data_IF_032556077059
#
_entry.id   IF_032556077059
#
_cell.length_a   1.000
_cell.length_b   1.000
_cell.length_c   1.000
_cell.angle_alpha   90.00
_cell.angle_beta   90.00
_cell.angle_gamma   90.00
#
_symmetry.space_group_name_H-M   'P 1'
#
loop_
_entity.id
_entity.type
_entity.pdbx_description
1 polymer ?
#
# COMPACT_ATOMS: atom_id res chain seq x y z
N UNK A 1 -3.03 17.07 -6.35
CA UNK A 1 -3.99 18.07 -5.69
C UNK A 1 -3.08 19.21 -5.63
N UNK A 2 -4.09 20.75 -4.87
CA UNK A 2 -3.34 21.85 -4.60
C UNK A 2 -2.41 21.44 -3.08
N UNK A 3 -1.43 22.46 -3.53
CA UNK A 3 -0.34 22.22 -2.34
C UNK A 3 -1.04 22.84 -0.38
N UNK A 4 -1.76 23.73 -0.78
CA UNK A 4 -2.02 24.42 0.39
C UNK A 4 -2.59 23.49 1.40
N UNK A 5 -3.60 22.43 0.32
CA UNK A 5 -4.45 21.44 1.42
C UNK A 5 -3.93 20.61 1.16
N UNK A 6 -2.96 19.80 0.74
CA UNK A 6 -2.18 18.99 1.29
C UNK A 6 -1.19 19.15 1.88
N UNK A 7 -1.25 20.57 2.84
CA UNK A 7 -0.40 20.71 3.92
C UNK A 7 -1.46 20.78 4.96
N UNK A 8 -1.82 21.04 4.53
CA UNK A 8 -3.47 21.60 6.04
C UNK A 8 -3.92 19.96 6.67
N UNK A 9 -3.82 19.02 5.55
CA UNK A 9 -4.51 17.74 5.92
C UNK A 9 -2.93 17.33 6.90
N UNK A 10 -1.91 17.44 6.26
CA UNK A 10 -0.80 16.37 6.82
C UNK A 10 -0.63 17.48 8.17
N UNK A 11 -1.41 19.08 8.74
CA UNK A 11 -0.69 19.39 9.77
C UNK A 11 -1.86 18.73 10.41
N UNK A 12 -3.11 18.66 9.96
CA UNK A 12 -4.40 18.51 10.91
C UNK A 12 -3.82 16.68 11.42
N UNK A 13 -2.86 15.85 10.87
CA UNK A 13 -3.01 14.96 11.39
C UNK A 13 -0.96 14.60 12.18
N UNK A 14 -0.33 15.77 11.83
CA UNK A 14 0.83 15.19 12.27
C UNK A 14 0.97 15.36 14.02
N UNK A 15 1.26 14.69 14.59
CA UNK A 15 1.53 15.06 15.97
C UNK A 15 1.73 13.50 17.00
N UNK A 16 0.56 12.97 16.08
CA UNK A 16 0.56 11.48 16.98
C UNK A 16 1.21 10.09 16.31
N UNK A 17 1.68 9.17 17.38
CA UNK A 17 2.24 8.33 16.48
C UNK A 17 0.97 7.38 16.24
N UNK A 18 0.70 6.75 15.46
CA UNK A 18 -0.43 6.36 14.91
C UNK A 18 0.11 4.83 14.74
N UNK A 19 -0.48 4.18 15.61
CA UNK A 19 0.17 2.48 15.89
C UNK A 19 -0.79 1.96 14.79
N UNK A 20 -0.65 1.18 13.75
CA UNK A 20 -1.12 0.57 12.94
C UNK A 20 -0.79 -1.29 13.42
N UNK A 21 -2.02 -1.50 13.79
CA UNK A 21 -1.19 -3.61 13.91
C UNK A 21 -2.11 -3.96 12.67
N UNK A 22 -1.26 -4.67 11.75
CA UNK A 22 -1.87 -5.82 10.60
C UNK A 22 -1.63 -7.27 11.01
N UNK A 23 -2.62 -7.71 10.30
CA UNK A 23 -2.62 -9.90 9.98
C UNK A 23 -3.36 -9.67 9.00
N UNK A 24 -2.45 -11.21 8.08
CA UNK A 24 -2.95 -11.76 6.85
C UNK A 24 -4.61 -11.42 6.74
N UNK A 25 -5.23 -10.73 5.75
CA UNK A 25 -6.64 -11.02 5.41
C UNK A 25 -7.45 -9.71 6.77
N UNK A 26 -6.86 -8.97 7.37
CA UNK A 26 -7.65 -8.14 8.33
C UNK A 26 -8.17 -7.04 7.12
N UNK A 27 -8.11 -6.65 5.88
CA UNK A 27 -8.44 -6.00 5.29
C UNK A 27 -9.64 -6.58 4.47
N UNK A 28 -10.12 -8.07 4.59
CA UNK A 28 -11.40 -8.43 4.22
C UNK A 28 -12.33 -8.08 5.00
N UNK A 29 -12.01 -8.17 6.64
CA UNK A 29 -12.91 -7.55 7.60
C UNK A 29 -13.12 -5.97 7.23
N UNK A 30 -12.20 -5.10 7.82
CA UNK A 30 -12.80 -3.92 7.20
C UNK A 30 -13.21 -3.69 6.04
N UNK A 31 -13.50 -4.26 4.95
CA UNK A 31 -13.93 -4.17 3.44
C UNK A 31 -15.67 -4.67 3.75
N UNK A 32 -15.63 -5.46 4.20
CA UNK A 32 -17.37 -5.99 4.78
C UNK A 32 -17.49 -5.23 6.07
N UNK A 33 -16.87 -4.41 6.88
CA UNK A 33 -17.77 -3.80 7.37
C UNK A 33 -18.24 -2.26 6.87
N UNK A 34 -17.05 -1.74 5.83
CA UNK A 34 -17.24 -0.92 5.23
C UNK A 34 -19.04 -1.02 4.37
N UNK A 35 -18.90 -2.17 4.00
CA UNK A 35 -20.20 -2.34 2.93
C UNK A 35 -21.83 -2.73 3.96
N UNK A 36 -21.33 -3.27 4.99
CA UNK A 36 -22.14 -3.20 6.13
C UNK A 36 -23.12 -2.18 6.27
N UNK A 37 -21.97 -1.25 6.87
CA UNK A 37 -22.53 0.18 7.33
C UNK A 37 -23.39 1.14 6.12
N UNK A 38 -23.65 0.78 4.81
CA UNK A 38 -24.19 1.01 3.96
C UNK A 38 -25.13 0.14 3.53
N UNK A 39 -25.47 -0.64 4.41
CA UNK A 39 -26.80 -1.66 4.12
C UNK A 39 -27.82 -1.03 5.59
N UNK A 40 -29.39 -1.43 5.23
CA UNK A 40 -30.28 -1.47 5.86
C UNK A 40 -30.06 -1.95 7.40
N UNK A 41 -30.08 -1.94 8.28
CA UNK A 41 -29.92 -2.42 9.80
C UNK A 41 -27.90 -2.59 9.89
N UNK A 42 -26.96 -2.11 8.98
CA UNK A 42 -25.71 -2.26 8.77
C UNK A 42 -25.44 -3.56 9.09
N UNK A 43 -26.38 -4.84 8.44
CA UNK A 43 -26.25 -6.05 8.07
C UNK A 43 -26.29 -6.70 7.05
N UNK A 44 -25.41 -7.40 6.07
CA UNK A 44 -25.06 -7.95 4.75
C UNK A 44 -25.23 -9.10 4.85
N UNK A 45 -26.44 -10.02 3.88
CA UNK A 45 -27.01 -11.26 3.79
C UNK A 45 -25.78 -12.03 3.03
N UNK A 46 -25.15 -13.18 3.72
CA UNK A 46 -24.75 -13.24 2.70
C UNK A 46 -24.77 -14.06 1.45
N UNK A 47 -25.90 -14.42 1.18
CA UNK A 47 -25.81 -14.69 -0.16
C UNK A 47 -25.94 -13.38 -0.90
N UNK A 48 -26.41 -11.92 -0.61
CA UNK A 48 -26.28 -10.95 -1.70
C UNK A 48 -24.40 -11.23 -1.64
N UNK A 49 -23.71 -11.15 -0.74
CA UNK A 49 -22.42 -11.02 -0.92
C UNK A 49 -21.56 -11.88 -1.60
N UNK A 50 -22.32 -13.25 -1.72
CA UNK A 50 -21.71 -14.39 -2.63
C UNK A 50 -22.18 -13.88 -4.15
N UNK A 51 -23.27 -12.93 -4.16
CA UNK A 51 -23.11 -12.44 -5.49
C UNK A 51 -22.58 -10.84 -6.02
N UNK A 52 -21.38 -10.87 -5.04
CA UNK A 52 -21.26 -9.25 -5.06
C UNK A 52 -19.60 -8.86 -5.20
N UNK A 53 -18.91 -7.78 -5.55
CA UNK A 53 -17.69 -7.76 -5.54
C UNK A 53 -16.86 -8.44 -4.36
N UNK A 54 -17.50 -9.10 -3.22
CA UNK A 54 -16.89 -9.22 -1.76
C UNK A 54 -17.11 -10.73 -2.11
N UNK A 55 -17.41 -11.84 -2.78
CA UNK A 55 -17.83 -13.00 -2.94
C UNK A 55 -16.57 -13.51 -2.64
N UNK A 56 -15.03 -13.37 -3.08
CA UNK A 56 -13.64 -13.73 -2.81
C UNK A 56 -13.46 -13.30 -1.50
N UNK A 57 -13.64 -12.82 -0.92
CA UNK A 57 -13.23 -12.49 0.15
C UNK A 57 -14.01 -13.61 1.21
N UNK A 58 -15.18 -14.20 0.96
CA UNK A 58 -15.85 -15.26 1.74
C UNK A 58 -15.69 -16.82 1.60
N UNK A 59 -14.69 -16.69 0.90
CA UNK A 59 -13.72 -18.23 0.48
C UNK A 59 -12.31 -18.12 0.81
N UNK A 60 -12.00 -17.20 1.79
CA UNK A 60 -10.92 -17.16 2.86
C UNK A 60 -10.80 -17.89 4.27
N UNK A 61 -9.85 -18.75 4.84
CA UNK A 61 -10.35 -19.59 6.11
C UNK A 61 -10.60 -18.51 7.22
N UNK A 62 -10.58 -17.31 7.00
CA UNK A 62 -10.97 -16.59 8.26
C UNK A 62 -12.80 -16.10 8.40
N UNK A 63 -12.69 -16.18 7.30
CA UNK A 63 -14.26 -15.93 7.20
C UNK A 63 -15.42 -17.33 7.11
N UNK A 64 -14.40 -18.26 6.37
CA UNK A 64 -14.96 -19.45 6.63
C UNK A 64 -15.79 -19.54 8.42
N UNK A 65 -14.56 -19.61 8.89
CA UNK A 65 -15.17 -19.70 10.36
C UNK A 65 -16.19 -18.53 10.90
N UNK A 66 -16.45 -17.74 10.35
CA UNK A 66 -17.32 -16.35 10.76
C UNK A 66 -18.78 -16.91 10.11
N UNK A 67 -18.86 -17.78 8.78
CA UNK A 67 -20.11 -17.73 8.54
C UNK A 67 -20.65 -18.52 8.58
N UNK A 68 -19.92 -19.88 9.85
CA UNK A 68 -20.77 -20.88 10.18
C UNK A 68 -21.51 -20.64 11.31
N UNK A 69 -21.04 -19.54 11.76
CA UNK A 69 -21.82 -19.01 13.16
C UNK A 69 -22.83 -17.38 13.21
N UNK A 70 -22.71 -16.88 11.79
CA UNK A 70 -23.52 -15.49 11.23
C UNK A 70 -24.92 -16.07 11.20
N UNK A 71 -25.27 -16.88 11.25
CA UNK A 71 -27.04 -16.85 10.75
C UNK A 71 -27.62 -16.80 9.80
N UNK A 72 -26.71 -16.38 8.88
CA UNK A 72 -27.16 -16.16 7.29
C UNK A 72 -26.57 -14.73 6.73
N UNK A 73 -26.40 -14.22 8.18
CA UNK A 73 -26.26 -12.27 7.60
C UNK A 73 -24.75 -11.47 8.35
N UNK A 74 -23.89 -11.04 7.74
CA UNK A 74 -22.98 -10.49 8.20
C UNK A 74 -23.02 -9.26 8.78
N UNK A 75 -22.86 -8.49 10.25
CA UNK A 75 -23.45 -7.32 10.38
C UNK A 75 -21.79 -6.90 10.98
N UNK A 76 -21.91 -5.52 11.02
CA UNK A 76 -20.92 -4.93 11.84
C UNK A 76 -20.28 -5.49 13.42
N UNK A 77 -21.32 -5.74 14.26
CA UNK A 77 -20.68 -6.19 15.27
C UNK A 77 -20.34 -7.53 15.40
N UNK A 78 -20.51 -8.65 14.95
CA UNK A 78 -19.86 -9.73 14.29
C UNK A 78 -18.42 -9.44 13.84
N UNK A 79 -18.91 -8.48 12.81
CA UNK A 79 -17.14 -8.27 12.23
C UNK A 79 -16.21 -7.36 13.10
N UNK A 80 -16.50 -6.50 14.11
CA UNK A 80 -15.74 -6.07 15.00
C UNK A 80 -15.22 -6.91 16.05
N UNK A 81 -15.95 -7.96 16.38
CA UNK A 81 -15.61 -9.05 17.23
C UNK A 81 -14.50 -9.85 16.80
N UNK A 82 -15.01 -10.00 15.37
CA UNK A 82 -13.40 -10.23 14.98
C UNK A 82 -12.38 -10.04 14.24
N UNK A 83 -12.38 -8.82 14.54
CA UNK A 83 -10.83 -8.01 14.07
C UNK A 83 -9.85 -8.41 14.93
N UNK A 84 -9.29 -9.31 15.16
CA UNK A 84 -8.44 -9.61 15.92
C UNK A 84 -7.63 -10.99 15.69
N UNK A 85 -6.36 -11.04 15.89
CA UNK A 85 -5.49 -11.86 15.67
C UNK A 85 -4.20 -11.68 16.53
N UNK A 86 -3.31 -12.77 17.24
CA UNK A 86 -2.84 -12.76 18.34
C UNK A 86 -1.25 -12.77 17.38
N UNK A 87 -1.42 -13.27 16.32
CA UNK A 87 -0.31 -12.89 15.42
C UNK A 87 0.20 -11.99 14.67
N UNK A 88 -0.52 -10.83 15.30
CA UNK A 88 -0.90 -9.21 14.29
C UNK A 88 1.19 -8.53 14.05
N UNK A 89 1.14 -7.79 13.76
CA UNK A 89 2.48 -6.97 13.07
C UNK A 89 2.40 -5.68 13.27
N UNK A 90 3.15 -5.15 14.24
CA UNK A 90 2.74 -3.71 14.75
C UNK A 90 3.18 -3.07 13.27
N UNK A 91 2.92 -1.93 12.96
CA UNK A 91 3.65 -1.05 11.95
C UNK A 91 3.58 0.44 12.48
N UNK A 92 4.06 1.60 12.31
CA UNK A 92 3.92 3.11 12.66
C UNK A 92 3.20 3.77 11.50
N UNK A 93 2.06 4.38 11.34
CA UNK A 93 1.92 5.29 9.96
C UNK A 93 2.39 6.52 10.20
N UNK A 94 3.08 7.06 9.03
CA UNK A 94 3.25 8.48 9.21
C UNK A 94 2.62 8.67 7.44
N UNK A 95 1.91 10.50 7.64
CA UNK A 95 1.98 11.39 6.32
C UNK A 95 2.61 12.49 6.07
N UNK A 96 2.94 12.49 4.92
CA UNK A 96 3.86 13.46 4.30
C UNK A 96 3.20 13.82 2.77
N UNK A 97 4.40 14.38 2.42
CA UNK A 97 3.96 14.74 0.56
C UNK A 97 5.21 14.35 -0.13
N UNK A 98 4.67 14.40 -1.46
CA UNK A 98 5.00 13.92 -2.69
C UNK A 98 4.96 15.04 -4.01
N UNK A 99 5.86 15.64 -4.39
CA UNK A 99 5.90 16.29 -5.87
C UNK A 99 5.76 17.87 -5.99
N UNK A 100 5.52 18.62 -5.98
CA UNK A 100 4.91 20.38 -6.19
C UNK A 100 6.98 20.95 -6.70
N UNK A 101 6.84 19.72 -7.92
CA UNK A 101 7.70 20.35 -9.18
C UNK A 101 7.01 21.29 -9.84
N UNK A 102 7.40 22.33 -10.51
CA UNK A 102 6.97 23.39 -11.39
C UNK A 102 6.46 22.35 -12.53
N UNK A 103 5.75 22.72 -13.27
CA UNK A 103 4.87 21.46 -14.55
C UNK A 103 5.80 21.53 -15.56
N UNK A 104 7.08 21.99 -15.79
CA UNK A 104 8.67 21.99 -16.30
C UNK A 104 8.97 20.70 -16.49
N UNK A 105 9.00 20.42 -14.98
CA UNK A 105 9.92 19.25 -14.46
C UNK A 105 8.80 18.10 -13.41
N UNK A 106 7.53 18.66 -13.28
CA UNK A 106 6.70 17.32 -12.72
C UNK A 106 6.51 16.24 -13.38
N UNK A 107 7.30 15.70 -14.82
CA UNK A 107 7.05 14.24 -15.34
C UNK A 107 8.26 13.64 -13.97
N UNK A 108 9.10 14.09 -13.92
CA UNK A 108 10.64 13.56 -13.17
C UNK A 108 9.59 13.47 -11.67
N UNK A 109 8.82 13.43 -11.60
CA UNK A 109 8.02 13.21 -10.15
C UNK A 109 7.01 12.10 -10.12
N UNK A 110 6.61 11.72 -11.53
CA UNK A 110 5.81 10.43 -11.90
C UNK A 110 4.50 10.41 -11.18
N UNK A 111 4.00 11.66 -11.24
CA UNK A 111 2.88 11.52 -10.51
C UNK A 111 1.23 11.61 -11.65
N UNK A 112 0.56 11.56 -11.79
CA UNK A 112 -0.44 11.47 -12.59
C UNK A 112 -1.40 12.89 -12.80
N UNK A 113 -1.23 13.39 -12.16
CA UNK A 113 -1.32 15.24 -13.07
C UNK A 113 -0.69 15.95 -11.95
N UNK A 114 -0.10 17.47 -12.46
CA UNK A 114 1.05 18.58 -12.01
C UNK A 114 0.25 18.83 -10.19
N UNK A 115 0.64 19.39 -9.34
CA UNK A 115 0.31 19.46 -7.86
C UNK A 115 1.40 18.30 -6.93
N UNK A 116 0.55 18.40 -6.05
CA UNK A 116 1.12 17.42 -4.80
C UNK A 116 0.44 15.61 -4.85
N UNK A 117 0.99 15.01 -4.14
CA UNK A 117 0.12 13.58 -3.49
C UNK A 117 0.29 13.69 -2.36
N UNK A 118 -0.44 13.34 -1.66
CA UNK A 118 -0.11 12.54 -0.26
C UNK A 118 0.04 11.30 -0.17
N UNK A 119 1.30 11.26 0.96
CA UNK A 119 2.11 9.43 1.30
C UNK A 119 1.86 9.14 2.19
N UNK A 120 1.52 8.00 2.46
CA UNK A 120 0.76 7.15 3.34
C UNK A 120 1.91 6.57 3.38
N UNK A 121 2.59 6.20 4.81
CA UNK A 121 4.12 5.88 4.81
C UNK A 121 3.70 4.74 6.09
N UNK A 122 3.95 3.16 5.74
CA UNK A 122 4.40 2.27 6.77
C UNK A 122 5.30 1.85 7.03
N UNK A 123 5.84 2.61 8.12
CA UNK A 123 6.87 2.35 9.07
C UNK A 123 7.10 1.19 9.52
N UNK A 124 8.35 0.45 10.20
CA UNK A 124 8.68 -0.53 10.67
C UNK A 124 8.51 -0.38 12.29
N UNK A 125 8.22 -1.07 13.19
CA UNK A 125 7.87 -0.70 14.50
C UNK A 125 9.06 -0.94 15.43
N UNK A 126 9.41 -0.86 16.52
CA UNK A 126 10.70 -0.97 17.78
C UNK A 126 11.44 -2.47 17.29
N UNK A 127 10.13 -3.76 16.65
CA UNK A 127 10.83 -5.09 16.59
C UNK A 127 12.14 -4.86 15.75
N UNK A 128 11.79 -4.32 14.74
CA UNK A 128 12.68 -4.49 12.96
C UNK A 128 14.34 -3.49 14.19
N UNK A 129 14.28 -2.52 14.80
CA UNK A 129 15.19 -1.68 14.85
C UNK A 129 16.31 -2.72 16.09
N UNK A 130 15.65 -3.94 16.84
CA UNK A 130 16.60 -5.05 17.52
C UNK A 130 17.90 -6.11 16.69
N UNK A 131 16.83 -6.34 15.52
CA UNK A 131 17.57 -7.05 14.55
C UNK A 131 18.39 -5.94 13.18
N UNK A 132 18.05 -4.65 13.20
CA UNK A 132 18.72 -4.11 12.24
C UNK A 132 20.24 -3.60 12.84
N UNK A 133 19.83 -3.53 13.89
CA UNK A 133 21.14 -2.85 14.91
C UNK A 133 22.17 -3.64 14.15
N UNK A 134 22.73 -4.75 14.67
CA UNK A 134 23.56 -5.71 14.17
C UNK A 134 24.42 -5.62 13.26
N UNK A 135 23.60 -4.94 11.82
CA UNK A 135 24.01 -4.75 10.55
C UNK A 135 25.32 -4.12 10.39
N UNK A 136 25.47 -2.97 11.96
CA UNK A 136 26.24 -1.54 11.71
C UNK A 136 25.82 -0.75 10.87
N UNK A 137 26.74 0.46 10.09
CA UNK A 137 25.94 1.41 9.62
C UNK A 137 25.90 1.37 8.24
N UNK A 138 24.33 1.26 7.64
CA UNK A 138 23.86 0.70 6.66
C UNK A 138 22.80 1.58 6.09
N UNK A 139 23.54 2.80 6.56
CA UNK A 139 22.32 4.16 6.10
C UNK A 139 22.56 4.29 4.48
N UNK A 140 21.43 4.27 3.71
CA UNK A 140 20.61 3.92 2.04
C UNK A 140 20.54 2.77 1.91
N UNK A 141 20.93 1.90 2.20
CA UNK A 141 21.18 -0.22 1.82
C UNK A 141 19.80 -0.31 1.21
N UNK A 142 18.70 0.10 2.53
CA UNK A 142 17.42 -0.55 1.73
C UNK A 142 16.52 0.63 1.33
N UNK A 143 16.98 1.79 1.19
CA UNK A 143 15.84 2.90 0.16
C UNK A 143 16.60 3.69 -0.58
N UNK A 144 15.40 4.37 -0.93
CA UNK A 144 16.56 5.16 -2.57
C UNK A 144 15.90 6.61 -2.56
N UNK A 145 17.14 7.38 -2.51
CA UNK A 145 16.83 8.96 -2.10
C UNK A 145 15.76 9.17 -3.13
N UNK A 146 15.04 8.92 -4.18
CA UNK A 146 14.22 9.28 -5.18
C UNK A 146 13.09 8.75 -4.79
N UNK A 147 12.55 8.77 -3.25
CA UNK A 147 11.36 7.57 -3.04
C UNK A 147 10.86 8.03 -1.84
N UNK A 148 9.74 8.29 -1.74
CA UNK A 148 9.04 8.80 0.01
C UNK A 148 9.54 8.55 1.02
N UNK A 149 10.25 8.03 1.55
CA UNK A 149 10.56 8.05 2.72
C UNK A 149 10.25 8.36 4.09
N UNK A 150 9.92 7.78 4.99
CA UNK A 150 10.17 8.76 5.84
C UNK A 150 11.37 8.99 6.43
N UNK A 151 12.01 10.60 7.00
CA UNK A 151 13.08 11.17 7.37
C UNK A 151 13.74 10.02 8.62
N UNK A 152 12.86 10.36 9.36
CA UNK A 152 13.27 10.02 11.27
C UNK A 152 12.74 8.54 11.47
N UNK A 153 12.30 8.07 10.26
CA UNK A 153 11.69 6.11 11.00
C UNK A 153 12.38 5.32 9.28
N UNK A 154 12.63 4.23 9.93
CA UNK A 154 12.40 3.28 8.62
C UNK A 154 11.42 2.45 7.96
N UNK A 155 11.29 2.93 6.47
CA UNK A 155 10.25 3.18 6.27
C UNK A 155 9.99 1.79 5.26
N UNK A 156 9.19 0.73 5.45
CA UNK A 156 8.68 -0.82 5.00
C UNK A 156 8.11 -0.33 3.35
N UNK A 157 6.94 0.31 3.41
CA UNK A 157 5.99 0.56 2.59
C UNK A 157 5.64 1.85 2.26
N UNK A 158 5.07 2.27 0.99
CA UNK A 158 3.88 3.83 1.11
C UNK A 158 3.29 3.36 -0.27
N UNK A 159 2.12 4.15 0.12
CA UNK A 159 1.15 4.78 -0.39
C UNK A 159 1.14 5.94 -1.44
N UNK A 160 1.66 6.56 -2.78
CA UNK A 160 1.26 7.86 -3.01
C UNK A 160 -0.48 8.28 -3.63
N UNK A 161 -1.07 8.96 -3.42
CA UNK A 161 -2.28 9.49 -3.03
C UNK A 161 -2.79 10.69 -3.75
N UNK A 162 -3.51 10.59 -4.90
CA UNK A 162 -4.20 12.02 -4.97
C UNK A 162 -5.62 12.12 -4.75
N UNK A 163 -5.85 13.65 -4.09
CA UNK A 163 -7.33 13.34 -3.96
C UNK A 163 -8.27 14.69 -4.59
N UNK A 164 -9.27 14.82 -4.67
CA UNK A 164 -10.17 15.63 -4.83
C UNK A 164 -11.60 15.81 -3.79
N UNK A 165 -11.47 16.73 -2.95
CA UNK A 165 -13.00 16.46 -2.07
C UNK A 165 -14.23 17.55 -3.13
N UNK A 166 -14.11 17.89 -3.58
CA UNK A 166 -14.81 18.45 -4.68
C UNK A 166 -16.00 17.22 -5.36
N UNK A 167 -15.33 16.31 -5.78
CA UNK A 167 -16.23 15.05 -6.48
C UNK A 167 -15.92 13.84 -5.22
N UNK A 168 -15.42 14.29 -3.73
CA UNK A 168 -14.99 12.71 -3.17
C UNK A 168 -14.38 11.61 -3.21
N UNK A 169 -13.42 12.01 -4.17
CA UNK A 169 -13.20 11.15 -5.20
C UNK A 169 -11.07 10.80 -4.87
N UNK A 170 -11.23 10.34 -4.75
CA UNK A 170 -9.09 9.70 -4.55
C UNK A 170 -8.53 8.73 -5.59
N UNK A 171 -7.21 9.03 -6.15
CA UNK A 171 -6.56 8.10 -6.17
C UNK A 171 -5.39 7.58 -6.00
N UNK A 172 -5.30 5.95 -5.29
CA UNK A 172 -4.27 5.61 -4.91
C UNK A 172 -3.51 5.36 -6.29
N UNK A 173 -2.44 5.92 -6.73
CA UNK A 173 -1.74 5.89 -7.81
C UNK A 173 -0.38 4.63 -7.86
N UNK A 174 -0.28 4.43 -6.44
CA UNK A 174 0.83 3.17 -6.43
C UNK A 174 0.87 3.23 -4.94
N UNK A 175 1.28 2.01 -4.57
CA UNK A 175 2.09 0.84 -3.34
C UNK A 175 3.21 0.70 -3.74
N UNK A 176 4.40 1.23 -2.84
CA UNK A 176 5.72 0.14 -3.15
C UNK A 176 6.73 -0.14 -2.26
N UNK A 177 7.29 -1.00 -1.87
CA UNK A 177 8.36 -1.21 -1.05
C UNK A 177 9.88 -1.30 -1.63
N UNK A 178 10.83 -0.32 -1.52
CA UNK A 178 12.45 -0.65 -1.30
C UNK A 178 13.05 -1.32 -0.50
N UNK A 179 12.23 -1.12 0.83
CA UNK A 179 13.21 -2.39 1.71
C UNK A 179 13.30 -3.73 1.33
N UNK A 180 11.84 -4.18 1.09
CA UNK A 180 11.95 -5.61 0.63
C UNK A 180 12.54 -6.13 -0.56
N UNK A 181 12.32 -5.17 -1.53
CA UNK A 181 12.69 -5.72 -3.14
C UNK A 181 15.00 -5.66 -2.75
N UNK A 182 14.78 -4.47 -1.73
CA UNK A 182 16.48 -4.69 -2.07
C UNK A 182 16.88 -5.69 -0.64
N UNK A 183 16.06 -6.15 0.01
CA UNK A 183 16.96 -7.17 0.75
C UNK A 183 16.44 -8.69 0.05
N UNK A 184 15.83 -8.86 -0.68
CA UNK A 184 15.91 -10.26 -1.47
C UNK A 184 17.14 -9.75 -2.29
N UNK A 185 17.49 -8.87 -2.72
CA UNK A 185 18.96 -8.95 -3.52
C UNK A 185 20.06 -9.23 -2.70
N UNK A 186 19.81 -8.44 -1.41
CA UNK A 186 20.61 -8.81 -0.47
C UNK A 186 21.09 -10.41 -0.33
N UNK A 187 19.91 -10.93 0.10
CA UNK A 187 19.45 -12.41 0.80
C UNK A 187 20.27 -13.09 -0.13
N UNK A 188 20.09 -12.82 -1.80
CA UNK A 188 20.41 -13.84 -2.76
C UNK A 188 22.37 -13.62 -2.84
N UNK A 189 22.39 -12.58 -2.62
CA UNK A 189 23.87 -12.49 -2.67
C UNK A 189 24.80 -13.03 -1.29
N UNK A 190 24.16 -12.89 -0.28
CA UNK A 190 24.20 -13.54 1.16
C UNK A 190 24.76 -15.01 0.99
N UNK A 191 23.85 -15.35 0.48
CA UNK A 191 23.78 -16.94 -0.06
C UNK A 191 24.67 -17.59 -0.73
N UNK A 192 24.88 -16.65 -1.99
CA UNK A 192 26.07 -16.83 -2.81
C UNK A 192 27.39 -17.02 -2.21
N UNK A 193 27.79 -15.93 -0.86
CA UNK A 193 28.61 -15.71 -0.43
C UNK A 193 28.92 -16.95 0.85
N UNK A 194 27.63 -17.25 0.89
CA UNK A 194 27.86 -17.97 2.18
C UNK A 194 28.19 -19.87 1.52
N UNK A 195 27.65 -19.68 0.48
CA UNK A 195 27.86 -21.42 -0.03
C UNK A 195 29.40 -21.14 -1.20
N UNK A 196 29.95 -19.96 -1.16
CA UNK A 196 31.17 -19.85 -1.57
C UNK A 196 32.63 -19.75 -0.26
N UNK A 197 32.18 -20.15 0.60
CA UNK A 197 32.85 -20.91 1.95
C UNK A 197 33.27 -19.49 3.29
N UNK A 198 32.46 -18.49 2.76
CA UNK A 198 32.35 -17.29 3.54
C UNK A 198 31.77 -17.69 4.98
N UNK A 199 32.61 -17.52 6.26
CA UNK A 199 32.29 -17.64 7.37
C UNK A 199 31.28 -17.08 7.87
N UNK A 200 30.18 -17.59 8.54
CA UNK A 200 29.48 -16.87 9.59
C UNK A 200 29.32 -15.48 10.14
N UNK A 201 31.33 -15.31 10.50
CA UNK A 201 31.77 -14.14 11.25
C UNK A 201 32.02 -13.53 10.33
N UNK A 202 32.50 -13.53 8.75
CA UNK A 202 32.93 -12.81 8.00
C UNK A 202 32.09 -11.74 7.80
N UNK A 203 33.30 -10.57 7.63
CA UNK A 203 32.33 -9.22 6.93
C UNK A 203 32.64 -9.05 5.32
N UNK A 204 31.16 -9.15 4.77
CA UNK A 204 30.95 -9.37 3.17
C UNK A 204 30.70 -7.79 2.92
N UNK A 205 31.10 -7.48 1.91
CA UNK A 205 31.55 -6.16 1.02
C UNK A 205 30.00 -6.47 -0.24
N UNK A 206 29.39 -5.18 0.51
CA UNK A 206 27.88 -5.29 -0.53
C UNK A 206 27.86 -3.75 -0.73
N UNK A 207 28.38 -3.43 -2.07
CA UNK A 207 28.19 -1.88 -2.73
C UNK A 207 29.31 -1.30 -1.82
N UNK A 208 28.67 -0.40 -1.19
CA UNK A 208 30.03 0.45 -0.30
C UNK A 208 30.12 0.33 1.02
N UNK A 209 29.29 -0.49 1.78
CA UNK A 209 28.90 -1.36 3.23
C UNK A 209 29.99 -2.40 3.47
N UNK A 210 29.96 -2.83 4.68
CA UNK A 210 30.49 -3.84 5.19
C UNK A 210 29.57 -4.65 5.83
N UNK A 211 29.15 -5.66 5.63
CA UNK A 211 28.18 -6.57 6.56
C UNK A 211 28.45 -8.01 7.29
N UNK A 212 28.31 -8.10 8.81
CA UNK A 212 28.42 -9.26 9.52
C UNK A 212 27.69 -10.62 8.32
N UNK A 213 28.23 -11.67 7.71
CA UNK A 213 27.39 -12.33 6.86
C UNK A 213 26.19 -12.88 7.58
N UNK A 214 26.47 -13.87 8.96
CA UNK A 214 25.53 -14.44 9.80
C UNK A 214 24.02 -13.42 10.08
N UNK A 215 24.31 -12.30 10.89
CA UNK A 215 23.70 -11.28 11.37
C UNK A 215 22.69 -10.44 10.14
N UNK A 216 23.43 -10.35 8.72
CA UNK A 216 23.25 -9.51 7.90
C UNK A 216 21.98 -10.77 6.69
N UNK A 217 22.12 -12.27 6.85
CA UNK A 217 21.29 -13.30 6.32
C UNK A 217 19.82 -13.31 7.39
N UNK A 218 20.32 -13.06 8.38
CA UNK A 218 19.11 -13.52 9.77
C UNK A 218 17.99 -12.42 9.68
N UNK A 219 18.52 -11.18 9.29
CA UNK A 219 17.79 -9.86 9.20
C UNK A 219 16.89 -10.19 7.82
N UNK A 220 18.01 -10.70 6.73
CA UNK A 220 16.98 -10.94 5.57
C UNK A 220 16.03 -11.91 5.83
N UNK A 221 16.13 -12.86 6.15
CA UNK A 221 15.29 -13.99 6.58
C UNK A 221 13.73 -13.67 7.46
N UNK A 222 14.45 -13.43 8.62
CA UNK A 222 13.47 -12.38 8.86
C UNK A 222 12.08 -11.49 8.47
N UNK A 223 12.74 -10.62 7.39
CA UNK A 223 11.94 -10.01 6.44
C UNK A 223 10.87 -10.23 5.72
N UNK A 224 11.91 -11.46 5.06
CA UNK A 224 10.98 -12.61 4.42
C UNK A 224 9.94 -12.91 4.78
N UNK A 225 10.02 -13.60 5.91
CA UNK A 225 9.09 -14.54 6.30
C UNK A 225 7.99 -13.51 7.41
N UNK A 226 8.69 -12.39 7.71
CA UNK A 226 7.44 -11.88 8.78
C UNK A 226 6.38 -10.75 7.95
N UNK A 227 7.62 -10.05 7.01
CA UNK A 227 6.99 -8.94 6.13
C UNK A 227 6.69 -9.00 4.73
N UNK A 228 7.12 -9.56 3.82
CA UNK A 228 6.92 -9.90 2.61
C UNK A 228 5.49 -10.58 2.68
N UNK A 229 5.05 -11.66 3.36
CA UNK A 229 3.41 -11.80 3.38
C UNK A 229 2.72 -11.18 3.29
N UNK A 230 3.11 -9.88 4.07
CA UNK A 230 1.95 -9.14 4.66
C UNK A 230 2.23 -7.95 4.01
N UNK A 231 2.91 -7.15 3.44
CA UNK A 231 3.16 -5.86 3.00
C UNK A 231 2.47 -4.68 2.27
N UNK A 232 2.04 -5.76 1.37
CA UNK A 232 0.99 -5.41 -0.24
C UNK A 232 -0.16 -4.92 0.69
N UNK A 233 -0.95 -6.00 1.17
CA UNK A 233 -2.02 -5.46 1.96
C UNK A 233 -2.29 -4.75 3.08
N UNK A 234 -0.82 -4.98 3.95
CA UNK A 234 -1.07 -4.03 5.42
C UNK A 234 -0.53 -2.38 4.48
N UNK A 235 -0.02 -2.25 3.16
CA UNK A 235 -0.28 -0.57 2.83
C UNK A 235 -1.23 -0.84 2.08
N UNK A 236 -2.07 -1.24 1.47
CA UNK A 236 -3.15 -1.09 0.39
C UNK A 236 -4.40 -0.83 1.74
N UNK A 237 -4.57 -1.43 2.51
CA UNK A 237 -5.53 -1.70 3.83
C UNK A 237 -5.20 -0.13 4.29
N UNK A 238 -4.42 0.02 4.57
CA UNK A 238 -3.75 1.17 5.61
C UNK A 238 -4.62 2.41 4.61
N UNK A 239 -3.83 2.73 3.12
CA UNK A 239 -4.61 3.38 2.42
C UNK A 239 -6.15 3.72 2.25
N UNK A 240 -6.87 2.68 2.19
CA UNK A 240 -8.16 3.08 1.99
C UNK A 240 -8.72 2.83 3.24
N UNK A 241 -8.39 2.40 4.62
CA UNK A 241 -8.98 2.99 5.93
C UNK A 241 -8.19 4.51 5.97
N UNK A 242 -7.09 4.56 6.32
CA UNK A 242 -7.06 6.42 5.87
C UNK A 242 -7.97 7.03 5.00
N UNK A 243 -8.38 6.94 3.57
CA UNK A 243 -9.22 7.62 2.87
C UNK A 243 -10.42 7.61 3.24
N UNK A 244 -11.13 6.47 3.40
CA UNK A 244 -12.46 6.08 4.02
C UNK A 244 -12.44 6.43 5.72
N UNK A 245 -12.10 6.37 6.50
CA UNK A 245 -11.92 6.50 7.78
C UNK A 245 -11.44 7.60 8.38
N UNK A 246 -10.91 7.75 7.67
CA UNK A 246 -9.83 9.65 8.20
C UNK A 246 -10.15 10.73 7.83
N UNK A 247 -10.26 10.49 6.28
CA UNK A 247 -10.59 11.74 5.22
C UNK A 247 -11.94 11.27 4.80
N UNK A 248 -12.87 10.36 5.18
CA UNK A 248 -14.12 10.47 4.73
C UNK A 248 -14.53 10.34 3.10
N UNK A 249 -13.56 10.38 2.46
CA UNK A 249 -14.34 9.90 0.77
C UNK A 249 -13.94 8.33 0.43
N UNK A 250 -15.39 8.70 -0.34
CA UNK A 250 -16.02 6.88 -0.64
C UNK A 250 -15.63 6.72 -1.78
N UNK A 251 -15.50 7.31 -2.96
CA UNK A 251 -14.80 6.93 -4.30
C UNK A 251 -13.31 6.63 -4.88
N UNK A 252 -12.90 5.31 -4.30
CA UNK A 252 -11.56 5.43 -4.43
C UNK A 252 -11.21 4.30 -5.63
N UNK A 253 -10.52 4.97 -6.32
CA UNK A 253 -9.80 4.60 -7.33
C UNK A 253 -8.51 4.09 -6.98
N UNK A 254 -7.46 2.97 -8.37
CA UNK A 254 -6.73 2.43 -8.12
C UNK A 254 -6.43 2.04 -9.09
N UNK A 255 -4.70 2.43 -9.89
CA UNK A 255 -4.52 2.57 -11.26
C UNK A 255 -4.33 1.13 -11.52
N UNK A 256 -4.83 0.65 -13.03
CA UNK A 256 -4.35 -0.51 -14.00
C UNK A 256 -2.51 -0.25 -14.41
N UNK A 257 -2.03 -1.08 -14.19
CA UNK A 257 -0.33 -1.16 -14.77
C UNK A 257 -0.40 -0.04 -16.52
N UNK A 258 -1.17 -0.15 -17.20
CA UNK A 258 -1.37 0.78 -18.09
C UNK A 258 -1.89 1.69 -18.21
N UNK A 259 -2.90 2.23 -17.15
CA UNK A 259 -3.36 3.75 -17.09
C UNK A 259 -1.91 4.00 -15.97
N UNK A 260 -1.58 3.76 -14.87
CA UNK A 260 -0.05 4.15 -14.42
C UNK A 260 1.01 3.88 -15.00
N UNK A 261 1.53 3.29 -16.45
CA UNK A 261 2.24 3.30 -17.33
C UNK A 261 2.36 4.86 -17.96
N UNK A 262 0.88 5.06 -18.35
CA UNK A 262 0.66 6.55 -19.45
C UNK A 262 0.53 7.68 -18.35
N UNK A 263 -0.33 7.31 -17.72
CA UNK A 263 -0.38 8.77 -16.95
C UNK A 263 0.71 9.14 -16.61
N UNK A 264 2.09 8.34 -15.38
CA UNK A 264 3.14 8.55 -15.25
C UNK A 264 4.35 8.29 -16.33
N UNK A 265 3.75 8.46 -17.47
CA UNK A 265 4.64 8.09 -18.68
C UNK A 265 6.38 7.26 -17.96
N UNK A 266 5.93 6.27 -17.56
CA UNK A 266 6.87 4.94 -17.36
C UNK A 266 7.13 4.30 -18.60
N UNK A 267 8.24 4.46 -19.19
CA UNK A 267 9.32 4.05 -20.44
C UNK A 267 10.17 2.90 -20.10
N UNK A 268 10.54 2.91 -19.03
CA UNK A 268 11.46 1.74 -18.76
C UNK A 268 11.24 0.80 -18.04
N UNK A 269 11.20 0.83 -16.49
CA UNK A 269 11.09 -0.53 -16.08
C UNK A 269 9.23 -0.26 -15.33
N UNK A 270 8.84 -1.03 -15.72
CA UNK A 270 7.40 -0.98 -15.34
C UNK A 270 7.33 -2.09 -13.90
N UNK A 271 6.57 -1.42 -13.30
CA UNK A 271 6.15 -1.77 -11.83
C UNK A 271 5.36 -3.10 -11.77
N UNK A 272 5.68 -4.31 -10.83
CA UNK A 272 5.23 -5.31 -10.52
C UNK A 272 4.13 -5.63 -11.39
N UNK A 273 3.48 -6.22 -12.25
CA UNK A 273 2.20 -6.40 -12.54
C UNK A 273 1.11 -7.19 -11.54
N UNK A 274 1.60 -7.51 -10.78
CA UNK A 274 0.69 -8.62 -9.63
C UNK A 274 0.04 -7.16 -8.11
N UNK A 275 1.18 -6.51 -8.28
CA UNK A 275 0.25 -5.25 -7.89
C UNK A 275 -0.40 -4.06 -8.11
N UNK A 276 -0.59 -4.06 -9.61
CA UNK A 276 -1.58 -3.70 -10.49
C UNK A 276 -2.92 -4.39 -11.25
N UNK A 277 -2.50 -5.55 -10.90
CA UNK A 277 -3.78 -6.81 -11.22
C UNK A 277 -4.59 -7.47 -10.54
N UNK A 278 -3.64 -8.41 -9.24
CA UNK A 278 -4.29 -9.46 -8.36
C UNK A 278 -4.65 -8.87 -7.49
N UNK A 279 -3.61 -7.53 -6.31
CA UNK A 279 -3.98 -7.00 -5.09
C UNK A 279 -5.10 -6.32 -5.11
N UNK A 280 -5.36 -5.11 -6.00
CA UNK A 280 -6.81 -4.28 -6.50
C UNK A 280 -7.97 -5.36 -6.39
N UNK A 281 -7.75 -6.59 -7.22
CA UNK A 281 -9.11 -7.44 -7.45
C UNK A 281 -9.10 -8.28 -6.41
N UNK A 282 -7.76 -8.85 -5.42
CA UNK A 282 -8.30 -9.09 -3.83
C UNK A 282 -9.10 -8.40 -2.48
N UNK A 283 -8.44 -6.71 -3.43
CA UNK A 283 -9.44 -6.34 -2.46
C UNK A 283 -10.79 -5.35 -2.83
N UNK A 284 -11.40 -6.30 -3.96
CA UNK A 284 -12.39 -6.00 -4.25
C UNK A 284 -12.74 -4.91 -5.07
N UNK A 285 -11.99 -4.07 -5.82
CA UNK A 285 -11.47 -3.84 -6.69
C UNK A 285 -12.04 -4.06 -7.94
N UNK A 286 -13.16 -3.39 -9.07
CA UNK A 286 -13.41 -3.90 -9.96
C UNK A 286 -12.69 -3.08 -11.03
N UNK A 287 -12.24 -3.62 -12.45
CA UNK A 287 -12.08 -2.95 -13.35
C UNK A 287 -13.37 -1.80 -14.21
N UNK A 288 -13.22 -0.76 -14.24
CA UNK A 288 -13.79 0.68 -15.17
C UNK A 288 -12.88 0.99 -16.11
N UNK A 289 -13.35 1.41 -17.42
CA UNK A 289 -13.55 2.07 -18.03
C UNK A 289 -13.70 3.73 -17.37
N UNK A 290 -13.63 4.31 -16.38
CA UNK A 290 -13.72 5.70 -16.12
C UNK A 290 -12.51 6.05 -15.47
N UNK A 291 -12.04 7.11 -15.91
CA UNK A 291 -10.85 8.19 -15.01
C UNK A 291 -11.86 9.10 -14.17
N UNK A 292 -10.65 9.31 -13.25
CA UNK A 292 -11.49 10.51 -12.10
C UNK A 292 -12.04 12.00 -12.84
N UNK A 293 -12.88 12.55 -12.34
CA UNK A 293 -13.55 13.69 -13.01
C UNK A 293 -11.63 15.03 -12.87
N UNK A 294 -11.58 14.44 -11.20
CA UNK A 294 -10.04 15.27 -11.60
C UNK A 294 -8.81 15.32 -12.25
N UNK A 295 -8.65 13.98 -12.88
CA UNK A 295 -7.73 14.09 -13.26
C UNK A 295 -8.17 14.20 -15.48
N UNK A 296 -9.67 14.44 -15.35
CA UNK A 296 -9.88 14.79 -16.71
C UNK A 296 -9.87 16.25 -16.94
N UNK A 297 -9.89 17.09 -15.72
CA UNK A 297 -9.23 18.35 -15.73
C UNK A 297 -8.43 18.93 -16.02
N UNK A 298 -6.87 18.38 -16.20
CA UNK A 298 -5.94 18.23 -16.99
C UNK A 298 -5.73 17.71 -18.08
N UNK A 299 -6.37 19.09 -18.84
CA UNK A 299 -6.14 18.89 -20.52
C UNK A 299 -5.13 17.82 -20.94
N UNK A 300 -4.38 17.69 -20.60
CA UNK A 300 -3.20 16.92 -21.30
C UNK A 300 -3.73 15.59 -20.78
N UNK A 301 -4.31 15.07 -20.40
CA UNK A 301 -4.79 13.82 -19.56
C UNK A 301 -6.14 13.47 -20.38
N UNK A 302 -7.08 14.38 -20.29
CA UNK A 302 -8.00 14.72 -21.32
C UNK A 302 -7.75 14.42 -22.64
N UNK A 303 -6.88 14.60 -23.40
CA UNK A 303 -6.19 14.55 -24.52
C UNK A 303 -5.66 12.65 -24.56
N UNK A 304 -4.74 12.18 -23.76
CA UNK A 304 -4.47 10.98 -23.24
C UNK A 304 -5.92 10.16 -23.38
N UNK A 305 -6.44 10.39 -22.81
CA UNK A 305 -7.83 9.28 -22.57
C UNK A 305 -8.48 9.68 -23.81
N UNK A 306 -8.69 10.34 -24.72
CA UNK A 306 -9.46 9.98 -25.96
C UNK A 306 -8.22 8.94 -26.85
N UNK A 307 -7.26 9.43 -26.62
CA UNK A 307 -5.98 8.56 -27.60
C UNK A 307 -6.50 7.14 -27.43
N UNK A 308 -6.92 7.10 -26.12
CA UNK A 308 -6.49 5.77 -24.95
C UNK A 308 -7.56 5.28 -24.85
N UNK A 309 -8.99 5.17 -25.28
CA UNK A 309 -9.90 5.08 -24.94
C UNK A 309 -9.98 3.65 -23.98
N UNK A 310 -9.38 2.44 -24.57
CA UNK A 310 -9.22 1.23 -24.27
C UNK A 310 -8.46 0.94 -22.63
N UNK A 311 -8.16 1.88 -22.17
CA UNK A 311 -7.12 2.30 -20.99
C UNK A 311 -8.00 2.41 -19.79
N UNK A 312 -8.39 1.63 -19.02
CA UNK A 312 -9.22 1.74 -18.09
C UNK A 312 -8.76 1.82 -16.64
N UNK A 313 -8.92 1.87 -15.61
CA UNK A 313 -8.69 1.69 -14.31
C UNK A 313 -9.24 1.07 -13.22
N UNK A 314 -8.64 0.87 -11.96
CA UNK A 314 -9.59 -0.06 -11.24
C UNK A 314 -10.32 1.09 -10.11
N UNK A 315 -11.73 0.53 -9.82
CA UNK A 315 -12.44 1.55 -8.51
C UNK A 315 -12.89 0.63 -7.64
N UNK A 316 -13.31 0.73 -6.62
CA UNK A 316 -12.96 0.07 -5.31
C UNK A 316 -15.03 -0.43 -5.51
N UNK A 317 -15.35 -1.31 -5.24
CA UNK A 317 -16.49 -1.65 -4.89
C UNK A 317 -17.58 -0.83 -4.56
N UNK A 318 -18.40 -0.29 -4.50
CA UNK A 318 -19.38 0.41 -3.76
C UNK A 318 -20.43 -0.33 -3.12
N UNK A 319 -20.31 -0.43 -1.77
CA UNK A 319 -21.55 -1.11 -1.08
C UNK A 319 -23.10 -0.39 -1.15
#
# INVERSE_FOLDING_TARGET
MQKALADEIVACLQGERTVYSYYRDRYGIGLLRHHCRQQPGRSAPVAALRRSAYAGLLEKPRFKALLATCGGSLDEALLNAADYDAAQTPFILNLDLWGDEPRSKWRWQQTSRPGVNLVLQLNFSGEHQRLYGPLGEVDGLFKYYGHPVARQRRTLAWARIDIDWTSGSALIEEIQTDWLRRAVRLEDWLEYRRRAGCGEHEQISYRRHQLPLGPALAYCRHLRERYQPIWAEAMLWAAIAFLREEIGLANLYYHSEASGRLLKRIGHTAPPRSLYTELPRRFCFQPTADWPDFLLADKANARLRRQNSAVGMFRLAVG
#
